data_IF_353127459012
#
_entry.id   IF_353127459012
#
_cell.length_a   1.000
_cell.length_b   1.000
_cell.length_c   1.000
_cell.angle_alpha   90.00
_cell.angle_beta   90.00
_cell.angle_gamma   90.00
#
_symmetry.space_group_name_H-M   'P 1'
#
loop_
_entity.id
_entity.type
_entity.pdbx_description
1 polymer ?
#
# COMPACT_ATOMS: atom_id res chain seq x y z
N UNK A 1 4.77 -8.53 3.52
CA UNK A 1 4.89 -8.02 2.29
C UNK A 1 6.07 -6.78 2.67
N UNK A 2 6.39 -6.18 3.13
CA UNK A 2 7.23 -4.86 3.48
C UNK A 2 8.94 -5.49 3.07
N UNK A 3 8.97 -6.42 4.34
CA UNK A 3 10.57 -7.30 3.60
C UNK A 3 10.79 -7.72 2.54
N UNK A 4 9.69 -8.40 1.81
CA UNK A 4 9.87 -8.58 0.30
C UNK A 4 9.85 -7.55 -0.43
N UNK A 5 9.43 -6.33 -0.39
CA UNK A 5 9.03 -5.19 -1.12
C UNK A 5 10.58 -4.68 -1.18
N UNK A 6 11.26 -4.77 0.28
CA UNK A 6 12.10 -3.68 -0.18
C UNK A 6 13.72 -5.20 -0.62
N UNK A 7 13.30 -6.52 -0.45
CA UNK A 7 14.41 -7.20 -1.09
C UNK A 7 14.14 -7.20 -2.87
N UNK A 8 13.12 -6.74 -3.20
CA UNK A 8 13.08 -6.73 -4.51
C UNK A 8 12.44 -5.51 -5.11
N UNK A 9 13.01 -4.26 -4.33
CA UNK A 9 13.04 -2.73 -4.78
C UNK A 9 13.85 -2.59 -6.06
N UNK A 10 12.81 -1.69 -7.37
CA UNK A 10 12.91 -2.01 -8.30
C UNK A 10 13.06 -2.81 -9.63
N UNK A 11 13.13 -4.27 -8.90
CA UNK A 11 12.59 -5.30 -9.71
C UNK A 11 11.13 -5.09 -10.39
N UNK A 12 11.00 -4.83 -11.67
CA UNK A 12 9.35 -4.91 -12.51
C UNK A 12 8.92 -5.97 -12.36
N UNK A 13 9.46 -6.79 -12.40
CA UNK A 13 8.66 -8.92 -12.20
C UNK A 13 7.41 -8.47 -10.88
N UNK A 14 8.34 -7.89 -9.83
CA UNK A 14 7.72 -8.39 -8.20
C UNK A 14 6.94 -6.77 -8.11
N UNK A 15 6.99 -5.88 -9.02
CA UNK A 15 6.40 -5.04 -8.59
C UNK A 15 4.89 -4.53 -8.15
N UNK A 16 3.96 -5.84 -8.39
CA UNK A 16 2.75 -5.70 -7.76
C UNK A 16 2.28 -6.12 -6.07
N UNK A 17 4.00 -6.71 -5.60
CA UNK A 17 4.09 -6.98 -4.40
C UNK A 17 4.36 -5.67 -3.50
N UNK A 18 3.30 -4.75 -2.40
CA UNK A 18 3.76 -3.87 -1.58
C UNK A 18 4.22 -2.73 -2.63
N UNK A 19 3.95 -2.42 -3.74
CA UNK A 19 3.78 -1.04 -4.64
C UNK A 19 2.91 -0.98 -4.89
N UNK A 20 2.96 0.65 -5.14
CA UNK A 20 2.03 1.46 -6.00
C UNK A 20 2.30 0.90 -7.95
N UNK A 21 1.18 0.51 -8.32
CA UNK A 21 1.25 -0.02 -9.93
C UNK A 21 2.12 0.66 -10.82
N UNK A 22 3.01 -0.23 -11.49
CA UNK A 22 4.02 1.22 -12.41
C UNK A 22 3.37 -0.02 -13.67
N UNK A 23 3.20 0.86 -15.00
CA UNK A 23 3.49 0.51 -16.17
C UNK A 23 4.68 0.87 -16.42
N UNK A 24 5.24 0.44 -17.28
CA UNK A 24 6.06 0.61 -18.70
C UNK A 24 5.30 1.55 -19.56
N UNK A 25 6.38 2.38 -20.40
CA UNK A 25 5.86 3.52 -21.30
C UNK A 25 4.95 2.19 -22.44
N UNK A 26 5.84 1.33 -23.18
CA UNK A 26 5.35 0.45 -23.97
C UNK A 26 4.08 -0.86 -23.51
N UNK A 27 4.08 -0.73 -21.74
CA UNK A 27 2.64 -1.18 -21.23
C UNK A 27 1.25 -0.19 -21.83
N UNK A 28 2.22 0.65 -21.06
CA UNK A 28 0.46 2.04 -20.99
C UNK A 28 0.25 1.91 -22.53
N UNK A 29 1.47 2.44 -23.91
CA UNK A 29 0.98 2.31 -24.82
C UNK A 29 -0.01 1.45 -25.71
N UNK A 30 0.02 0.22 -25.19
CA UNK A 30 -0.58 -0.90 -25.67
C UNK A 30 -2.01 -0.93 -24.82
N UNK A 31 -2.26 -0.07 -23.84
CA UNK A 31 -3.41 -0.25 -23.07
C UNK A 31 -4.62 0.59 -23.96
N UNK A 32 -6.23 -0.12 -24.06
CA UNK A 32 -7.36 0.90 -24.53
C UNK A 32 -7.43 2.21 -23.52
N UNK A 33 -8.21 2.83 -24.42
CA UNK A 33 -8.54 4.31 -23.85
C UNK A 33 -9.07 4.42 -22.44
N UNK A 34 -9.86 3.16 -22.26
CA UNK A 34 -10.77 3.24 -20.61
C UNK A 34 -9.76 2.84 -19.96
N UNK A 35 -8.80 1.96 -20.44
CA UNK A 35 -7.52 1.30 -19.38
C UNK A 35 -6.47 2.92 -19.17
N UNK A 36 -6.66 3.24 -19.97
CA UNK A 36 -5.41 4.64 -19.89
C UNK A 36 -6.21 6.03 -18.99
N UNK A 37 -7.60 5.67 -18.97
CA UNK A 37 -8.40 6.91 -18.38
C UNK A 37 -8.13 5.90 -16.61
N UNK A 38 -8.29 4.92 -17.00
CA UNK A 38 -8.57 4.27 -15.00
C UNK A 38 -7.11 4.16 -14.49
N UNK A 39 -5.70 4.40 -15.24
CA UNK A 39 -4.36 4.35 -15.44
C UNK A 39 -4.24 5.53 -14.75
N UNK A 40 -5.09 6.89 -14.91
CA UNK A 40 -4.46 8.13 -14.75
C UNK A 40 -5.00 8.76 -13.69
N UNK A 41 -6.33 8.18 -13.32
CA UNK A 41 -7.60 8.28 -12.63
C UNK A 41 -6.64 7.78 -10.58
N UNK A 42 -6.36 6.51 -11.28
CA UNK A 42 -5.32 5.79 -10.05
C UNK A 42 -4.36 6.59 -9.79
N UNK A 43 -4.02 7.06 -10.60
CA UNK A 43 -2.22 8.18 -10.65
C UNK A 43 -2.66 9.02 -9.91
N UNK A 44 -3.72 9.49 -10.14
CA UNK A 44 -4.53 11.39 -9.56
C UNK A 44 -3.63 11.48 -8.11
N UNK A 45 -3.59 12.21 -8.06
CA UNK A 45 -3.06 13.11 -6.70
C UNK A 45 -4.20 13.19 -5.85
N UNK A 46 -5.65 13.33 -6.20
CA UNK A 46 -6.60 13.01 -4.71
C UNK A 46 -6.76 11.33 -4.64
N UNK A 47 -6.50 10.34 -5.30
CA UNK A 47 -6.87 9.18 -5.38
C UNK A 47 -5.43 8.56 -4.44
N UNK A 48 -4.27 8.97 -5.12
CA UNK A 48 -3.03 8.27 -4.29
C UNK A 48 -3.04 8.89 -3.32
N UNK A 49 -3.32 10.10 -2.38
CA UNK A 49 -3.63 10.99 -0.99
C UNK A 49 -4.46 10.30 0.14
N UNK A 50 -5.81 10.64 -0.82
CA UNK A 50 -7.21 10.47 -0.01
C UNK A 50 -7.20 8.69 -0.18
N UNK A 51 -7.45 8.30 -1.14
CA UNK A 51 -8.19 7.46 -1.21
C UNK A 51 -7.14 6.25 -0.91
N UNK A 52 -5.68 6.27 -1.41
CA UNK A 52 -4.97 5.51 -0.92
C UNK A 52 -4.48 5.25 0.94
N UNK A 53 -4.40 5.93 1.55
CA UNK A 53 -4.28 6.19 2.98
C UNK A 53 -5.46 5.23 3.40
N UNK A 54 -6.68 5.06 2.66
CA UNK A 54 -8.54 4.93 3.19
C UNK A 54 -8.15 3.47 3.10
N UNK A 55 -7.36 3.16 1.64
CA UNK A 55 -7.50 1.86 0.88
C UNK A 55 -5.87 1.01 1.92
N UNK A 56 -5.29 1.33 1.95
CA UNK A 56 -4.12 0.89 3.02
C UNK A 56 -4.12 0.29 4.00
N UNK A 57 -4.65 1.68 5.23
CA UNK A 57 -5.63 0.84 6.83
C UNK A 57 -6.80 0.25 6.78
N UNK A 58 -7.45 0.45 5.81
CA UNK A 58 -9.05 -0.30 5.82
C UNK A 58 -9.04 -1.54 5.58
N UNK A 59 -7.99 -1.84 4.04
CA UNK A 59 -8.67 -2.86 3.16
C UNK A 59 -6.89 -3.97 3.28
N UNK A 60 -5.91 -3.31 2.65
CA UNK A 60 -4.73 -3.70 2.48
C UNK A 60 -3.97 -4.23 3.59
N UNK A 61 -4.25 -3.49 4.70
CA UNK A 61 -3.66 -4.10 6.15
C UNK A 61 -4.25 -5.32 7.04
N UNK A 62 -5.76 -5.34 6.15
CA UNK A 62 -6.49 -5.97 7.01
C UNK A 62 -6.78 -6.77 6.54
N UNK A 63 -6.65 -7.49 5.51
CA UNK A 63 -7.14 -8.44 4.32
C UNK A 63 -5.81 -9.61 3.91
N UNK A 64 -5.71 -10.55 3.40
CA UNK A 64 -5.01 -11.27 3.52
C UNK A 64 -5.07 -11.51 1.74
N UNK A 65 -4.49 -9.68 1.27
CA UNK A 65 -5.00 -9.84 -0.49
C UNK A 65 -4.10 -10.11 -1.41
N UNK A 66 -2.73 -10.81 -0.58
CA UNK A 66 -1.41 -11.33 -1.10
C UNK A 66 -1.45 -12.17 -0.32
N UNK A 67 -0.85 -13.20 -0.67
CA UNK A 67 -0.86 -14.53 -0.07
C UNK A 67 0.54 -15.58 -0.94
N UNK A 68 1.41 -15.67 -1.00
CA UNK A 68 2.37 -16.22 -1.15
C UNK A 68 2.56 -17.59 -0.42
N UNK A 69 3.31 -18.62 -1.27
CA UNK A 69 3.55 -20.06 -0.53
C UNK A 69 4.14 -20.03 0.85
N UNK A 70 3.64 -20.29 1.90
CA UNK A 70 4.29 -20.28 3.11
C UNK A 70 3.73 -19.51 3.83
N UNK A 71 3.09 -18.38 3.54
CA UNK A 71 3.24 -17.35 4.27
C UNK A 71 1.75 -17.84 5.68
N UNK A 72 1.72 -19.01 5.94
CA UNK A 72 0.48 -19.58 6.94
C UNK A 72 0.73 -18.49 8.46
N UNK A 73 2.01 -17.82 8.72
CA UNK A 73 2.07 -17.53 10.37
C UNK A 73 2.01 -15.95 10.08
N UNK A 74 2.34 -15.49 8.81
CA UNK A 74 2.01 -13.91 8.24
C UNK A 74 0.33 -14.23 8.65
N UNK A 75 -0.42 -14.75 7.94
CA UNK A 75 -1.57 -15.08 7.75
C UNK A 75 -2.23 -15.13 9.02
N UNK A 76 -2.02 -15.67 9.87
CA UNK A 76 -2.21 -15.82 11.15
C UNK A 76 -1.97 -15.07 11.97
N UNK A 77 -0.64 -14.52 11.83
CA UNK A 77 -0.50 -13.01 12.84
C UNK A 77 -1.73 -11.56 12.59
N UNK A 78 -1.90 -11.38 11.02
CA UNK A 78 -2.80 -10.53 10.62
C UNK A 78 -3.99 -10.73 10.92
N UNK A 79 -4.43 -11.82 11.21
CA UNK A 79 -5.92 -12.15 11.85
C UNK A 79 -5.97 -11.85 13.52
N UNK A 80 -4.73 -12.46 14.01
CA UNK A 80 -4.94 -12.17 15.40
C UNK A 80 -4.62 -10.47 15.62
N UNK A 81 -3.70 -9.89 14.81
CA UNK A 81 -3.74 -8.62 14.80
C UNK A 81 -4.96 -7.14 14.52
N UNK A 82 -6.07 -8.31 13.63
CA UNK A 82 -7.36 -7.43 13.75
C UNK A 82 -8.46 -8.05 14.71
N UNK A 83 -8.54 -9.12 15.50
CA UNK A 83 -9.01 -9.51 16.67
C UNK A 83 -8.25 -8.60 17.81
N UNK A 84 -7.00 -8.45 18.01
CA UNK A 84 -6.65 -7.36 19.04
C UNK A 84 -7.45 -6.17 18.58
N UNK A 85 -7.18 -5.23 17.56
CA UNK A 85 -7.76 -4.31 17.53
C UNK A 85 -9.49 -3.82 17.63
N UNK A 86 -9.87 -4.97 17.27
CA UNK A 86 -11.49 -4.67 16.93
C UNK A 86 -11.58 -4.90 18.52
N UNK A 87 -10.99 -5.71 19.58
CA UNK A 87 -11.24 -5.68 20.98
C UNK A 87 -10.91 -4.26 21.41
N UNK A 88 -9.75 -4.08 21.08
CA UNK A 88 -8.84 -2.77 21.70
C UNK A 88 -10.00 -1.54 21.32
N UNK A 89 -10.26 -1.31 20.26
CA UNK A 89 -11.07 -0.55 19.87
C UNK A 89 -12.60 -0.34 20.06
N UNK A 90 -13.28 -1.16 20.80
CA UNK A 90 -14.63 -1.87 21.30
C UNK A 90 -14.52 -1.55 22.53
N UNK A 91 -13.65 -1.90 23.30
CA UNK A 91 -13.47 -1.70 25.00
C UNK A 91 -12.74 -0.32 25.09
N UNK A 92 -12.18 0.70 23.91
CA UNK A 92 -12.13 1.81 24.19
C UNK A 92 -12.72 2.74 23.86
N UNK A 93 -13.82 2.15 23.10
CA UNK A 93 -14.67 3.16 22.65
C UNK A 93 -16.12 3.02 23.63
N UNK A 94 -16.37 1.97 24.36
CA UNK A 94 -16.95 1.78 25.58
C UNK A 94 -16.32 2.81 26.55
N UNK A 95 -15.39 2.73 26.86
CA UNK A 95 -14.97 3.57 27.96
C UNK A 95 -15.21 4.79 27.92
N UNK A 96 -14.40 5.46 26.52
CA UNK A 96 -14.73 6.88 26.32
C UNK A 96 -15.51 7.38 25.23
N UNK A 97 -16.33 6.55 24.95
CA UNK A 97 -17.66 7.19 23.89
C UNK A 97 -16.91 6.95 22.38
N UNK A 98 -17.98 6.13 21.68
CA UNK A 98 -17.50 6.15 19.73
C UNK A 98 -17.52 7.43 19.14
N UNK A 99 -18.12 8.14 19.68
CA UNK A 99 -18.34 9.35 19.36
C UNK A 99 -17.20 9.89 18.96
N UNK A 100 -16.76 10.14 20.28
CA UNK A 100 -15.46 10.91 20.88
C UNK A 100 -14.31 10.07 19.99
N UNK A 101 -14.37 8.90 20.02
CA UNK A 101 -13.21 7.74 19.76
C UNK A 101 -12.73 8.01 18.21
N UNK A 102 -14.28 8.13 17.41
CA UNK A 102 -14.14 8.45 16.28
C UNK A 102 -13.60 10.20 15.51
N UNK A 103 -14.09 11.32 15.99
CA UNK A 103 -13.98 12.18 15.47
C UNK A 103 -12.50 12.38 15.98
N UNK A 104 -11.84 12.42 17.19
CA UNK A 104 -10.76 12.68 17.48
C UNK A 104 -9.54 11.42 16.89
N UNK A 105 -9.46 10.69 16.77
CA UNK A 105 -9.35 9.24 16.36
C UNK A 105 -8.74 9.25 14.81
N UNK A 106 -10.11 9.30 14.18
CA UNK A 106 -10.40 9.11 12.50
C UNK A 106 -9.42 10.30 11.81
N UNK A 107 -9.60 11.51 12.42
CA UNK A 107 -8.84 12.53 11.47
C UNK A 107 -7.67 13.01 11.75
N UNK A 108 -6.90 11.92 12.79
CA UNK A 108 -5.21 11.83 13.47
C UNK A 108 -4.73 10.34 12.44
N UNK A 109 -5.24 9.58 12.31
CA UNK A 109 -5.13 8.73 11.66
C UNK A 109 -4.93 8.32 10.01
N UNK A 110 -5.95 9.28 9.42
CA UNK A 110 -5.92 9.80 8.39
C UNK A 110 -4.78 11.31 7.83
N UNK A 111 -4.51 11.64 8.81
CA UNK A 111 -3.14 12.80 8.47
C UNK A 111 -1.75 11.88 8.42
N UNK A 112 -1.82 11.14 9.64
CA UNK A 112 -0.94 10.40 9.31
C UNK A 112 -0.13 9.11 8.17
N UNK A 113 -1.75 8.37 8.10
CA UNK A 113 -1.47 7.81 7.14
C UNK A 113 -1.44 8.35 5.75
N UNK A 114 -1.63 9.95 5.59
CA UNK A 114 -1.49 10.70 4.06
C UNK A 114 -0.24 11.07 4.14
N UNK A 115 0.63 11.21 4.87
CA UNK A 115 1.52 11.64 5.09
C UNK A 115 2.93 10.68 5.09
N UNK A 116 2.05 9.53 5.74
CA UNK A 116 3.02 8.46 5.12
C UNK A 116 2.90 7.77 4.17
N UNK A 117 1.76 7.69 3.48
CA UNK A 117 1.71 7.28 1.51
C UNK A 117 2.62 8.59 0.67
N UNK A 118 2.61 10.00 1.47
CA UNK A 118 3.06 10.63 0.34
C UNK A 118 5.03 10.64 0.51
N UNK A 119 5.25 9.66 2.36
CA UNK A 119 6.71 9.72 1.91
C UNK A 119 7.12 8.25 1.48
N UNK A 120 5.96 7.70 0.96
CA UNK A 120 6.30 6.29 0.67
C UNK A 120 6.41 6.59 -1.21
N UNK A 121 5.51 7.68 -1.60
CA UNK A 121 5.43 7.87 -3.20
C UNK A 121 6.59 9.02 -3.12
N UNK A 122 7.52 9.51 -2.52
CA UNK A 122 8.51 10.13 -3.07
C UNK A 122 9.41 9.34 -3.06
N UNK A 123 10.18 8.42 -1.95
CA UNK A 123 10.75 7.42 -1.77
C UNK A 123 10.67 6.18 -2.69
N UNK A 124 10.05 6.42 -3.76
CA UNK A 124 10.22 5.31 -4.94
C UNK A 124 9.99 6.14 -6.42
N UNK A 125 10.36 7.33 -6.71
CA UNK A 125 9.96 7.90 -7.20
C UNK A 125 11.55 9.31 -7.53
N UNK A 126 12.63 8.56 -7.86
CA UNK A 126 14.02 8.42 -8.33
C UNK A 126 14.15 8.52 -9.43
N UNK A 127 15.28 9.95 -9.75
CA UNK A 127 15.79 9.71 -11.61
C UNK A 127 17.48 9.34 -10.81
N UNK A 128 17.72 9.34 -11.79
CA UNK A 128 17.74 8.01 -13.07
C UNK A 128 16.69 6.64 -12.00
N UNK A 129 15.51 6.00 -13.64
CA UNK A 129 15.23 5.20 -13.44
C UNK A 129 16.03 4.14 -13.21
N UNK A 130 16.36 3.45 -11.68
CA UNK A 130 16.91 2.11 -11.03
C UNK A 130 15.89 0.91 -11.61
N UNK A 131 14.58 1.34 -12.25
CA UNK A 131 13.74 0.02 -12.18
C UNK A 131 14.06 -0.51 -13.85
N UNK A 132 14.50 -2.00 -13.13
CA UNK A 132 14.57 -3.12 -14.29
C UNK A 132 14.52 -4.26 -14.35
N UNK A 133 14.29 -4.98 -15.40
CA UNK A 133 13.61 -6.26 -15.70
C UNK A 133 14.26 -7.49 -14.65
N UNK A 134 13.94 -8.61 -14.38
CA UNK A 134 14.99 -9.72 -13.36
C UNK A 134 16.10 -9.68 -13.96
N UNK A 135 16.17 -10.21 -15.42
CA UNK A 135 17.60 -10.24 -15.82
C UNK A 135 19.09 -9.54 -16.15
N UNK A 136 18.28 -8.22 -15.47
CA UNK A 136 19.46 -6.78 -15.65
C UNK A 136 19.37 -6.39 -14.35
N UNK A 137 18.27 -6.86 -13.44
CA UNK A 137 18.04 -5.61 -12.16
C UNK A 137 19.60 -6.42 -11.34
N UNK A 138 20.06 -5.14 -10.18
CA UNK A 138 20.87 -5.16 -9.44
C UNK A 138 20.52 -4.95 -8.30
N UNK A 139 20.62 -5.63 -6.90
CA UNK A 139 20.42 -5.41 -6.23
C UNK A 139 21.31 -3.84 -5.29
N UNK A 140 22.24 -3.62 -5.58
CA UNK A 140 22.96 -3.18 -5.41
C UNK A 140 23.17 -1.41 -6.34
N UNK A 141 22.23 -1.44 -7.17
CA UNK A 141 21.89 -0.71 -7.66
C UNK A 141 20.38 0.10 -8.04
N UNK A 142 20.06 -0.49 -7.00
CA UNK A 142 18.29 -0.70 -6.68
C UNK A 142 17.73 0.25 -5.46
#
# INVERSE_FOLDING_TARGET
THNHHHAHQGQLDTRTIGDITLLTVGEYEKLSSWEKFKYKVYRSTPVLFVLGPLYYIFVHNRLPLITLKGWKKEKRTLILTNVYLIVFYALLGYWIGYQKLLILYFPIVMLFASIAVWFFYIQHQHDPNYKSWKDEWDYLLA
#
